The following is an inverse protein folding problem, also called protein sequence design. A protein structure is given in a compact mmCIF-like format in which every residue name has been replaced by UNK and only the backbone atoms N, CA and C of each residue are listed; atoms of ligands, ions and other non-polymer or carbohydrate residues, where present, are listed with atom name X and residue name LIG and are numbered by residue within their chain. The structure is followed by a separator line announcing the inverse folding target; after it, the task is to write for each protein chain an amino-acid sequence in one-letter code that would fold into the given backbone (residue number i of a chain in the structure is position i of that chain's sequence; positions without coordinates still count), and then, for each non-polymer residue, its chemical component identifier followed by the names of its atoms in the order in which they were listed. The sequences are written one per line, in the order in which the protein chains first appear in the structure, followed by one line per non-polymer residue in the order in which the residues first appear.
data_IF_432630593477
#
_entry.id   IF_432630593477
#
_cell.length_a   1.000
_cell.length_b   1.000
_cell.length_c   1.000
_cell.angle_alpha   90.00
_cell.angle_beta   90.00
_cell.angle_gamma   90.00
#
_symmetry.space_group_name_H-M   'P 1'
#
loop_
_entity.id
_entity.type
_entity.pdbx_description
1 polymer ?
#
# COMPACT_ATOMS: atom_id res chain seq x y z
N UNK A 1 -17.77 8.72 -12.74
CA UNK A 1 -16.79 7.43 -13.00
C UNK A 1 -17.82 6.23 -13.76
N UNK A 2 -18.94 6.19 -12.65
CA UNK A 2 -19.37 4.71 -13.83
C UNK A 2 -20.07 5.19 -14.68
N UNK A 3 -20.29 6.50 -15.14
CA UNK A 3 -21.18 6.86 -16.47
C UNK A 3 -19.65 6.61 -17.57
N UNK A 4 -18.19 6.94 -17.48
CA UNK A 4 -17.17 6.81 -18.29
C UNK A 4 -17.26 5.21 -18.35
N UNK A 5 -17.39 4.16 -17.62
CA UNK A 5 -17.62 2.86 -17.48
C UNK A 5 -18.51 2.25 -18.65
N UNK A 6 -19.59 2.98 -18.62
CA UNK A 6 -20.24 1.99 -19.20
C UNK A 6 -21.06 3.00 -21.17
N UNK A 7 -19.71 3.62 -21.21
CA UNK A 7 -19.70 4.17 -22.43
C UNK A 7 -21.26 5.43 -22.84
N UNK A 8 -21.66 5.87 -22.28
CA UNK A 8 -22.61 7.00 -21.81
C UNK A 8 -21.91 8.09 -22.03
N UNK A 9 -22.81 8.65 -23.39
CA UNK A 9 -22.03 9.64 -24.36
C UNK A 9 -22.26 11.29 -23.37
N UNK A 10 -21.43 11.77 -23.09
CA UNK A 10 -21.14 12.70 -22.08
C UNK A 10 -21.61 14.05 -22.03
N UNK A 11 -22.81 14.16 -23.15
CA UNK A 11 -23.51 15.00 -23.14
C UNK A 11 -24.63 15.46 -22.59
N UNK A 12 -24.78 15.22 -21.02
CA UNK A 12 -25.73 15.67 -20.40
C UNK A 12 -24.52 15.63 -19.00
N UNK A 13 -23.91 16.91 -19.05
CA UNK A 13 -22.98 16.72 -17.42
C UNK A 13 -24.08 17.20 -16.44
N UNK A 14 -24.68 16.43 -15.99
CA UNK A 14 -25.95 16.91 -14.95
C UNK A 14 -24.69 17.28 -13.84
N UNK A 15 -24.75 18.98 -13.51
CA UNK A 15 -23.97 19.24 -12.70
C UNK A 15 -23.95 18.71 -11.17
N UNK A 16 -22.90 17.87 -10.93
CA UNK A 16 -22.68 17.17 -9.83
C UNK A 16 -23.21 18.12 -8.59
N UNK A 17 -24.19 17.75 -7.97
CA UNK A 17 -24.88 18.54 -6.93
C UNK A 17 -23.40 17.72 -6.03
N UNK A 18 -23.08 19.00 -5.83
CA UNK A 18 -21.45 18.79 -4.60
C UNK A 18 -22.63 19.11 -3.27
N UNK A 19 -22.53 17.92 -2.52
CA UNK A 19 -22.73 17.64 -1.35
C UNK A 19 -22.14 18.61 -0.90
N UNK A 20 -22.67 19.33 -0.05
CA UNK A 20 -21.83 20.44 0.76
C UNK A 20 -21.03 19.07 1.45
N UNK A 21 -19.40 19.56 1.52
CA UNK A 21 -19.38 18.58 2.65
C UNK A 21 -19.14 18.52 4.28
N UNK A 22 -20.30 17.57 4.75
CA UNK A 22 -20.72 17.64 5.65
C UNK A 22 -19.14 17.89 6.99
N UNK A 23 -19.82 18.84 7.62
CA UNK A 23 -18.78 19.12 8.35
C UNK A 23 -19.02 17.51 9.47
N UNK A 24 -17.91 16.56 9.02
CA UNK A 24 -17.22 15.78 9.83
C UNK A 24 -16.56 15.95 11.04
N UNK A 25 -16.96 15.85 12.02
CA UNK A 25 -16.08 15.54 13.59
C UNK A 25 -15.05 14.96 13.26
N UNK A 26 -13.38 15.51 13.97
CA UNK A 26 -12.28 14.82 13.44
C UNK A 26 -12.73 13.14 14.56
N UNK A 27 -11.93 12.36 13.37
CA UNK A 27 -11.78 11.18 14.80
C UNK A 27 -11.15 11.14 16.00
N UNK A 28 -12.09 10.60 17.07
CA UNK A 28 -11.39 10.86 18.34
C UNK A 28 -11.93 9.45 18.75
N UNK A 29 -10.78 8.38 19.27
CA UNK A 29 -10.83 6.86 19.76
C UNK A 29 -11.95 7.21 21.17
N UNK A 30 -11.38 7.99 21.62
CA UNK A 30 -12.86 8.51 22.98
C UNK A 30 -13.97 7.91 22.81
N UNK A 31 -14.53 8.56 21.29
CA UNK A 31 -15.86 8.39 21.48
C UNK A 31 -16.18 6.65 21.26
N UNK A 32 -15.31 5.68 21.39
CA UNK A 32 -15.33 4.49 20.91
C UNK A 32 -14.40 3.65 22.58
N UNK A 33 -15.48 2.75 23.42
CA UNK A 33 -15.86 1.56 24.21
C UNK A 33 -14.59 0.54 23.30
N UNK A 34 -13.53 0.56 23.83
CA UNK A 34 -12.61 -0.43 23.02
C UNK A 34 -12.17 -1.92 24.12
N UNK A 35 -12.50 -2.66 23.65
CA UNK A 35 -11.95 -3.95 24.17
C UNK A 35 -11.35 -4.72 23.56
N UNK A 36 -10.22 -4.86 24.01
CA UNK A 36 -8.80 -5.47 23.93
C UNK A 36 -8.73 -7.06 23.86
N UNK A 37 -8.25 -7.89 22.77
CA UNK A 37 -8.09 -8.92 22.62
C UNK A 37 -7.34 -9.38 23.72
N UNK A 38 -7.68 -10.55 24.55
CA UNK A 38 -6.27 -11.14 25.96
C UNK A 38 -6.17 -12.58 25.12
N UNK A 39 -4.47 -12.84 25.24
CA UNK A 39 -4.49 -13.90 24.55
C UNK A 39 -4.44 -15.17 25.49
N UNK A 40 -4.44 -14.65 26.81
CA UNK A 40 -4.36 -15.71 27.89
C UNK A 40 -5.92 -15.85 28.64
N UNK A 41 -7.27 -14.98 28.08
CA UNK A 41 -8.50 -15.00 28.25
C UNK A 41 -9.30 -15.52 27.29
N UNK A 42 -9.78 -17.02 27.48
CA UNK A 42 -10.86 -17.36 26.80
C UNK A 42 -12.54 -17.09 26.58
N UNK A 43 -12.69 -15.91 27.38
CA UNK A 43 -14.17 -15.31 27.48
C UNK A 43 -13.80 -14.44 26.76
N UNK A 44 -12.53 -13.32 26.39
CA UNK A 44 -12.44 -12.35 25.71
C UNK A 44 -11.85 -12.66 23.95
N UNK A 45 -11.25 -14.20 23.98
CA UNK A 45 -11.73 -14.51 22.61
C UNK A 45 -12.59 -15.20 21.96
N UNK A 46 -13.79 -15.29 23.10
CA UNK A 46 -14.48 -15.72 22.29
C UNK A 46 -15.91 -14.35 21.51
N UNK A 47 -15.43 -13.19 22.38
CA UNK A 47 -16.30 -12.30 21.31
C UNK A 47 -15.50 -11.74 20.34
N UNK A 48 -14.66 -12.20 19.81
CA UNK A 48 -13.52 -12.01 18.46
C UNK A 48 -13.77 -12.95 17.52
N UNK A 49 -14.01 -14.27 17.98
CA UNK A 49 -14.29 -15.16 17.21
C UNK A 49 -15.46 -15.25 16.12
N UNK A 50 -16.72 -14.58 16.08
CA UNK A 50 -17.17 -14.04 14.91
C UNK A 50 -17.05 -13.70 13.71
N UNK A 51 -15.82 -12.77 13.97
CA UNK A 51 -15.04 -11.97 12.79
C UNK A 51 -14.23 -12.56 12.22
N UNK A 52 -13.11 -13.24 13.11
CA UNK A 52 -12.53 -14.09 12.28
C UNK A 52 -12.50 -15.80 11.69
N UNK A 53 -13.64 -16.10 12.18
CA UNK A 53 -13.66 -17.21 11.68
C UNK A 53 -14.22 -17.46 10.16
N UNK A 54 -15.31 -16.64 9.79
CA UNK A 54 -15.56 -16.45 8.47
C UNK A 54 -14.37 -16.19 7.52
N UNK A 55 -13.23 -15.62 8.24
CA UNK A 55 -12.09 -15.12 6.94
C UNK A 55 -11.06 -16.46 7.38
N UNK A 56 -11.20 -17.36 8.33
CA UNK A 56 -10.52 -18.32 8.28
C UNK A 56 -9.36 -17.79 9.09
N UNK A 57 -9.12 -16.76 9.66
CA UNK A 57 -7.85 -16.35 10.95
C UNK A 57 -7.82 -17.83 12.07
N UNK A 58 -6.79 -18.21 12.04
CA UNK A 58 -6.58 -19.18 13.31
C UNK A 58 -6.25 -18.55 14.76
N UNK A 59 -6.46 -18.74 15.72
CA UNK A 59 -6.19 -18.38 16.83
C UNK A 59 -4.75 -18.09 17.05
N UNK A 60 -3.79 -18.15 16.54
CA UNK A 60 -2.05 -18.37 16.24
C UNK A 60 -1.66 -17.26 15.84
N UNK A 61 -2.72 -16.81 14.56
CA UNK A 61 -2.67 -15.63 13.68
C UNK A 61 -2.78 -14.23 14.67
N UNK A 62 -4.19 -14.63 15.03
CA UNK A 62 -4.72 -13.60 16.23
C UNK A 62 -3.83 -13.35 17.14
N UNK A 63 -3.23 -14.25 17.77
CA UNK A 63 -2.12 -13.98 19.44
C UNK A 63 -0.95 -13.30 18.49
N UNK A 64 -0.30 -13.79 17.30
CA UNK A 64 0.66 -12.73 16.65
C UNK A 64 0.12 -11.02 16.46
N UNK A 65 -0.74 -10.88 16.42
CA UNK A 65 -0.85 -9.18 15.69
C UNK A 65 -2.21 -8.89 16.55
N UNK A 66 -2.45 -9.49 18.37
CA UNK A 66 -3.17 -9.28 19.22
C UNK A 66 -3.53 -7.70 19.35
N UNK A 67 -2.38 -7.21 19.33
CA UNK A 67 -2.42 -6.05 20.06
C UNK A 67 -2.34 -4.54 18.64
N UNK A 68 -2.77 -5.30 17.75
CA UNK A 68 -2.85 -5.00 16.42
C UNK A 68 -4.71 -4.51 15.98
N UNK A 69 -5.34 -4.88 16.80
CA UNK A 69 -7.02 -5.01 16.77
C UNK A 69 -7.42 -5.29 17.77
N UNK A 70 -8.73 -4.52 18.00
CA UNK A 70 -9.73 -4.27 19.14
C UNK A 70 -11.01 -4.44 18.58
N UNK A 71 -12.01 -4.81 19.52
CA UNK A 71 -14.02 -4.35 19.26
C UNK A 71 -13.44 -3.27 19.80
N UNK A 72 -14.09 -2.24 18.81
CA UNK A 72 -14.20 -0.77 19.14
C UNK A 72 -16.23 -0.66 18.93
N UNK A 73 -17.05 -0.01 20.14
CA UNK A 73 -18.25 -0.12 20.32
C UNK A 73 -18.29 1.60 20.27
N UNK A 74 -19.39 1.87 18.94
CA UNK A 74 -19.72 3.30 19.48
C UNK A 74 -21.15 3.61 19.80
N UNK A 75 -21.45 4.42 20.38
CA UNK A 75 -22.81 4.29 20.87
C UNK A 75 -23.37 5.93 20.16
N UNK A 76 -24.48 5.32 19.57
CA UNK A 76 -25.26 6.76 19.24
C UNK A 76 -26.35 7.83 20.09
N UNK A 77 -26.62 8.72 19.77
CA UNK A 77 -27.83 9.55 20.20
C UNK A 77 -28.88 8.92 20.64
N UNK A 78 -29.65 8.17 19.18
CA UNK A 78 -30.46 7.14 19.22
C UNK A 78 -30.46 6.17 20.73
N UNK A 79 -29.28 5.81 20.86
CA UNK A 79 -28.96 4.75 22.07
C UNK A 79 -28.64 3.45 21.51
N UNK A 80 -28.53 3.18 20.47
CA UNK A 80 -27.83 2.32 19.64
C UNK A 80 -26.53 2.05 19.42
N UNK A 81 -25.88 0.67 19.25
CA UNK A 81 -24.51 0.41 20.13
C UNK A 81 -24.24 0.07 18.52
N UNK A 82 -22.88 0.01 17.95
CA UNK A 82 -22.51 -0.97 17.07
C UNK A 82 -20.88 -1.46 17.23
N UNK A 83 -20.92 -2.24 17.79
CA UNK A 83 -19.36 -3.15 17.58
C UNK A 83 -19.01 -3.51 16.72
N UNK A 84 -17.86 -3.43 16.16
CA UNK A 84 -17.01 -3.61 14.96
C UNK A 84 -15.70 -4.52 15.87
N UNK A 85 -14.69 -4.99 14.61
CA UNK A 85 -13.74 -5.54 14.46
C UNK A 85 -12.79 -4.31 14.05
N UNK A 86 -12.05 -3.35 15.06
CA UNK A 86 -11.37 -2.29 14.40
C UNK A 86 -9.84 -2.57 14.18
N UNK A 87 -9.20 -2.41 13.38
CA UNK A 87 -7.94 -1.85 12.71
C UNK A 87 -7.25 -0.34 13.19
N UNK A 88 -6.52 -0.47 13.95
CA UNK A 88 -6.53 1.35 14.47
C UNK A 88 -5.15 1.76 13.30
N UNK A 89 -6.07 2.82 12.27
CA UNK A 89 -4.78 3.97 11.90
C UNK A 89 -4.07 4.77 12.41
N UNK A 90 -2.29 4.31 12.47
CA UNK A 90 -1.56 5.42 12.66
C UNK A 90 -0.93 6.18 11.82
N UNK A 91 0.14 7.21 12.33
CA UNK A 91 0.00 8.04 10.52
C UNK A 91 2.06 7.24 10.59
N UNK A 92 2.55 7.43 9.45
CA UNK A 92 3.95 6.32 9.21
C UNK A 92 4.92 7.08 10.12
N UNK A 93 4.96 8.27 10.68
CA UNK A 93 5.51 9.08 11.42
C UNK A 93 6.20 8.22 13.00
N UNK A 94 5.23 7.17 13.67
CA UNK A 94 5.47 6.21 14.58
C UNK A 94 5.18 6.99 15.72
N UNK A 95 4.10 8.17 15.84
CA UNK A 95 3.86 8.91 17.24
C UNK A 95 2.81 8.45 17.75
N UNK A 96 2.33 7.33 17.46
CA UNK A 96 1.25 5.53 18.02
C UNK A 96 0.20 6.73 18.36
N UNK A 97 -0.37 7.89 17.42
CA UNK A 97 -2.06 8.78 17.57
C UNK A 97 -2.42 7.91 16.71
N UNK A 98 -3.75 7.41 17.30
CA UNK A 98 -4.75 6.88 16.18
C UNK A 98 -5.85 7.76 15.73
N UNK A 99 -5.05 7.81 14.33
CA UNK A 99 -6.51 8.60 13.78
C UNK A 99 -7.38 8.16 12.63
N UNK A 100 -8.00 7.16 13.17
CA UNK A 100 -8.87 6.60 12.65
C UNK A 100 -8.84 4.94 12.75
N UNK A 101 -9.82 4.17 12.03
CA UNK A 101 -9.97 2.94 12.44
C UNK A 101 -10.48 2.36 11.27
N UNK A 102 -10.23 1.23 10.63
CA UNK A 102 -10.52 0.37 9.71
C UNK A 102 -11.44 -0.90 9.85
N UNK A 103 -12.78 -0.64 10.01
CA UNK A 103 -14.14 -1.63 11.14
C UNK A 103 -14.25 -2.70 9.76
N UNK A 104 -15.07 -3.95 10.79
CA UNK A 104 -15.07 -5.20 9.84
C UNK A 104 -16.46 -5.24 10.73
N UNK A 105 -17.51 -5.32 10.75
CA UNK A 105 -18.65 -6.29 10.88
C UNK A 105 -18.55 -7.48 11.14
N UNK A 106 -19.26 -8.19 11.94
CA UNK A 106 -19.88 -9.56 11.87
C UNK A 106 -20.54 -9.88 10.57
N UNK A 107 -19.98 -11.35 9.83
CA UNK A 107 -20.35 -11.47 8.93
C UNK A 107 -22.47 -11.55 8.81
N UNK A 108 -23.35 -11.21 8.54
CA UNK A 108 -24.72 -11.51 8.59
C UNK A 108 -25.17 -12.61 8.28
N UNK A 109 -26.27 -13.16 8.93
CA UNK A 109 -26.74 -14.31 9.00
C UNK A 109 -27.39 -14.99 7.67
N UNK A 110 -28.04 -13.87 6.62
CA UNK A 110 -28.37 -13.93 5.53
C UNK A 110 -27.70 -13.66 4.35
N UNK A 111 -26.37 -14.20 5.03
CA UNK A 111 -25.21 -14.11 3.40
C UNK A 111 -25.29 -13.10 2.89
N UNK A 112 -25.45 -11.29 3.38
CA UNK A 112 -25.70 -9.89 2.59
C UNK A 112 -24.04 -9.95 3.23
N UNK A 113 -23.58 -10.39 3.41
CA UNK A 113 -21.50 -10.18 4.05
C UNK A 113 -21.49 -9.51 5.49
N UNK A 114 -20.50 -8.80 5.07
CA UNK A 114 -20.36 -7.62 6.64
C UNK A 114 -20.02 -6.29 6.16
N UNK A 115 -20.25 -5.71 7.31
CA UNK A 115 -19.96 -4.32 7.07
C UNK A 115 -18.42 -4.31 6.86
N UNK A 116 -17.85 -3.38 6.19
CA UNK A 116 -16.49 -2.91 5.71
C UNK A 116 -16.31 -1.06 5.36
N UNK A 117 -15.89 -0.83 6.01
CA UNK A 117 -15.38 0.96 6.35
C UNK A 117 -13.90 1.20 7.09
N UNK A 118 -13.92 2.75 7.05
CA UNK A 118 -13.23 3.14 7.97
C UNK A 118 -14.05 3.99 9.12
N UNK A 119 -13.90 4.05 10.26
CA UNK A 119 -14.85 5.26 11.34
C UNK A 119 -14.95 6.44 10.61
N UNK A 120 -16.09 7.49 10.85
CA UNK A 120 -15.97 8.70 10.49
C UNK A 120 -15.21 9.37 11.40
N UNK A 121 -14.97 10.19 10.14
CA UNK A 121 -13.36 11.73 10.54
C UNK A 121 -12.23 10.55 10.45
N UNK A 122 -11.99 9.29 10.46
CA UNK A 122 -10.67 9.14 10.31
C UNK A 122 -9.35 9.43 9.11
N UNK A 123 -8.61 9.96 9.43
CA UNK A 123 -7.93 10.31 8.15
C UNK A 123 -7.37 9.48 7.45
N UNK A 124 -8.19 9.27 6.56
CA UNK A 124 -8.09 7.82 5.18
C UNK A 124 -6.74 8.45 3.96
N UNK A 125 -6.20 9.77 4.10
CA UNK A 125 -5.11 9.99 3.51
C UNK A 125 -3.37 9.46 3.77
N UNK A 126 -3.77 9.30 5.15
CA UNK A 126 -2.03 9.31 5.73
C UNK A 126 -2.34 7.93 6.50
N UNK A 127 -3.36 7.60 7.36
CA UNK A 127 -3.72 6.60 8.24
C UNK A 127 -3.24 5.41 8.02
N UNK A 128 -2.51 4.51 8.37
CA UNK A 128 -2.58 3.26 7.79
C UNK A 128 -2.46 1.65 8.97
N UNK A 129 -3.36 0.68 8.98
CA UNK A 129 -2.70 0.16 9.70
C UNK A 129 -1.48 -0.49 9.99
N UNK A 130 -0.48 -0.41 11.07
CA UNK A 130 0.66 -0.67 11.23
C UNK A 130 0.79 -1.80 12.02
N UNK A 131 1.76 -3.21 11.85
CA UNK A 131 0.98 -4.28 12.76
C UNK A 131 2.70 -4.39 12.08
N UNK A 132 3.19 -5.74 13.56
CA UNK A 132 4.46 -6.79 13.70
C UNK A 132 4.34 -7.54 14.50
N UNK A 133 4.02 -8.97 14.30
CA UNK A 133 4.50 -9.74 15.62
C UNK A 133 5.00 -9.57 16.55
N UNK A 134 6.31 -9.30 15.94
CA UNK A 134 7.30 -9.01 16.87
C UNK A 134 7.50 -7.79 17.50
N UNK A 135 6.65 -6.55 17.47
CA UNK A 135 6.75 -5.39 18.05
C UNK A 135 7.95 -5.00 17.21
N UNK A 136 8.77 -4.87 15.88
CA UNK A 136 9.24 -4.08 15.11
C UNK A 136 8.71 -3.22 14.50
N UNK A 137 9.41 -1.73 15.18
CA UNK A 137 8.85 -0.39 14.52
C UNK A 137 8.89 -0.40 12.85
N UNK A 138 8.42 0.89 12.57
CA UNK A 138 8.15 1.03 11.35
C UNK A 138 9.70 1.52 10.97
N UNK A 139 10.36 2.32 11.43
CA UNK A 139 11.72 3.01 11.07
C UNK A 139 12.98 1.88 11.34
N UNK A 140 12.48 0.72 11.84
CA UNK A 140 13.12 -0.55 12.36
C UNK A 140 13.54 -1.65 11.31
N UNK A 141 12.23 -1.40 10.46
CA UNK A 141 12.03 -2.99 9.79
C UNK A 141 12.59 -2.80 8.41
N UNK A 142 13.25 -4.09 8.29
CA UNK A 142 13.74 -4.73 7.24
C UNK A 142 13.22 -4.81 5.75
N UNK A 143 11.64 -5.16 6.61
CA UNK A 143 11.09 -6.36 5.50
C UNK A 143 9.65 -5.43 5.65
N UNK A 144 8.31 -4.84 4.92
CA UNK A 144 7.48 -4.06 4.79
C UNK A 144 6.75 -5.08 3.60
N UNK A 145 5.10 -5.22 4.20
CA UNK A 145 4.22 -5.69 3.40
C UNK A 145 2.55 -5.40 3.67
N UNK A 146 2.71 -4.80 1.88
CA UNK A 146 1.30 -3.76 1.53
C UNK A 146 0.54 -4.86 1.41
N UNK A 147 -0.74 -4.61 1.99
CA UNK A 147 -2.13 -5.18 1.49
C UNK A 147 -3.39 -3.93 1.19
N UNK A 148 -4.26 -4.09 1.26
CA UNK A 148 -5.31 -3.22 0.67
C UNK A 148 -6.34 -3.35 2.54
N UNK A 149 -6.11 -4.90 2.63
CA UNK A 149 -6.74 -4.81 4.21
C UNK A 149 -6.28 -5.87 5.33
N UNK A 150 -6.45 -5.39 6.41
CA UNK A 150 -6.06 -5.97 7.86
C UNK A 150 -6.06 -7.78 7.77
N UNK A 151 -7.16 -8.04 7.26
CA UNK A 151 -7.41 -9.32 6.78
C UNK A 151 -6.59 -10.13 5.94
N UNK A 152 -6.16 -9.23 4.57
CA UNK A 152 -5.15 -9.72 3.89
C UNK A 152 -3.57 -10.44 4.28
N UNK A 153 -3.57 -9.23 5.34
CA UNK A 153 -2.14 -9.06 5.67
C UNK A 153 -1.73 -10.45 6.62
N UNK A 154 -3.09 -10.16 7.61
CA UNK A 154 -3.36 -11.57 8.41
C UNK A 154 -3.44 -13.13 7.51
N UNK A 155 -3.84 -12.94 6.65
CA UNK A 155 -4.01 -14.42 5.55
C UNK A 155 -2.79 -14.86 4.99
N UNK A 156 -2.05 -13.54 4.78
CA UNK A 156 -0.24 -13.43 4.40
C UNK A 156 0.39 -14.44 5.27
N UNK A 157 0.25 -13.51 6.37
CA UNK A 157 1.31 -14.30 7.88
C UNK A 157 0.52 -15.52 7.83
N UNK A 158 -0.27 -16.15 8.02
CA UNK A 158 -0.80 -17.18 8.29
C UNK A 158 -0.45 -18.75 7.67
N UNK A 159 -0.62 -18.17 5.85
CA UNK A 159 -0.04 -18.81 5.08
C UNK A 159 1.62 -19.70 4.96
N UNK A 160 2.33 -18.18 5.40
CA UNK A 160 3.79 -18.38 4.72
C UNK A 160 4.66 -18.40 6.20
N UNK A 161 3.87 -17.85 7.61
CA UNK A 161 5.00 -17.85 8.71
C UNK A 161 5.58 -19.66 8.89
N UNK A 162 5.14 -20.21 8.53
CA UNK A 162 5.40 -22.03 8.72
C UNK A 162 6.84 -22.02 7.96
N UNK A 163 6.98 -21.77 6.72
CA UNK A 163 8.05 -21.37 5.61
C UNK A 163 9.06 -20.46 6.28
N UNK A 164 8.05 -18.86 6.29
CA UNK A 164 9.29 -17.73 6.15
C UNK A 164 9.14 -17.28 7.61
N UNK A 165 10.64 -18.06 8.48
CA UNK A 165 10.42 -17.02 10.09
C UNK A 165 10.67 -15.51 10.66
N UNK A 166 11.40 -14.90 9.24
CA UNK A 166 11.40 -13.70 9.00
C UNK A 166 10.35 -12.61 9.24
N UNK A 167 9.25 -13.33 8.64
CA UNK A 167 7.85 -12.57 8.90
C UNK A 167 7.30 -12.26 10.33
N UNK A 168 7.81 -12.69 11.24
CA UNK A 168 7.40 -12.42 12.56
C UNK A 168 8.39 -10.84 12.85
N UNK A 169 9.49 -10.77 12.41
CA UNK A 169 10.33 -9.40 12.51
C UNK A 169 9.92 -8.55 11.57
N UNK A 170 8.76 -8.71 10.61
CA UNK A 170 8.36 -8.05 9.66
C UNK A 170 7.38 -6.80 9.91
N UNK A 171 7.37 -6.02 9.24
CA UNK A 171 6.19 -5.24 9.14
C UNK A 171 5.19 -5.56 8.14
N UNK A 172 3.84 -5.18 8.23
CA UNK A 172 2.68 -5.69 7.55
C UNK A 172 1.68 -3.93 8.09
N UNK A 173 1.26 -3.56 6.61
CA UNK A 173 0.74 -2.28 6.07
C UNK A 173 -0.66 -2.78 5.84
N UNK A 174 -1.84 -2.25 6.04
CA UNK A 174 -2.68 -2.44 5.56
C UNK A 174 -3.28 -0.56 4.67
N UNK A 175 -3.80 -0.20 3.76
CA UNK A 175 -4.59 0.91 3.33
C UNK A 175 -5.55 1.59 3.81
N UNK A 176 -6.45 0.14 3.97
CA UNK A 176 -7.79 0.12 4.47
C UNK A 176 -8.54 0.13 2.99
N UNK A 177 -8.35 0.13 2.13
CA UNK A 177 -8.67 -0.24 0.76
C UNK A 177 -7.89 0.29 -0.20
N UNK A 178 -8.42 1.57 -1.01
CA UNK A 178 -7.52 1.96 -1.98
C UNK A 178 -6.74 3.01 -1.54
N UNK A 179 -5.16 2.73 -1.85
CA UNK A 179 -4.01 3.45 -1.43
C UNK A 179 -4.00 5.14 -1.74
N UNK A 180 -3.53 5.82 -0.99
CA UNK A 180 -2.98 7.40 -1.16
C UNK A 180 -1.78 7.44 -1.52
N UNK A 181 -1.37 8.38 -2.35
CA UNK A 181 0.06 8.64 -2.47
C UNK A 181 0.47 9.30 -0.92
N UNK A 182 0.07 10.04 -0.22
CA UNK A 182 0.23 10.51 1.02
C UNK A 182 0.85 9.15 2.35
N UNK A 183 0.10 8.01 2.09
CA UNK A 183 0.24 6.83 2.59
C UNK A 183 1.90 6.25 1.65
N UNK A 184 1.83 5.84 0.92
CA UNK A 184 3.37 5.89 0.29
C UNK A 184 4.53 6.58 0.67
N UNK A 185 4.57 7.79 0.20
CA UNK A 185 5.36 8.79 0.55
C UNK A 185 5.60 8.76 2.05
N UNK A 186 4.69 9.05 2.95
CA UNK A 186 4.92 9.37 4.55
C UNK A 186 5.90 8.09 4.84
N UNK A 187 4.91 6.28 4.62
CA UNK A 187 6.04 5.38 4.75
C UNK A 187 7.16 5.44 4.40
N UNK A 188 7.89 5.36 2.59
CA UNK A 188 8.89 5.24 2.45
C UNK A 188 10.15 6.66 2.79
N UNK A 189 9.35 7.89 3.00
CA UNK A 189 10.06 8.11 3.84
C UNK A 189 11.01 7.91 4.54
N UNK A 190 10.39 7.50 5.77
CA UNK A 190 10.45 6.83 7.08
C UNK A 190 11.18 5.20 7.13
N UNK A 191 10.99 4.80 5.82
CA UNK A 191 11.88 3.43 5.74
C UNK A 191 12.84 3.53 4.41
N UNK A 192 13.77 3.96 4.49
CA UNK A 192 14.50 4.52 3.32
C UNK A 192 15.63 3.13 3.23
N UNK A 193 15.54 2.16 3.91
CA UNK A 193 16.51 0.61 3.87
C UNK A 193 15.67 -0.43 3.53
N UNK A 194 14.32 -0.05 3.57
CA UNK A 194 13.49 -1.27 3.82
C UNK A 194 13.14 -2.17 2.47
N UNK A 195 13.42 -3.30 2.30
CA UNK A 195 12.26 -3.61 1.28
C UNK A 195 11.03 -4.05 1.38
N UNK A 196 10.13 -3.41 0.54
CA UNK A 196 8.84 -3.08 0.28
C UNK A 196 8.35 -4.59 -0.42
N UNK A 197 6.97 -5.25 -0.05
CA UNK A 197 6.57 -6.55 -1.03
C UNK A 197 5.23 -5.90 -0.88
N UNK A 198 4.96 -5.89 -2.25
CA UNK A 198 3.41 -5.47 -2.89
C UNK A 198 2.41 -6.54 -2.77
N UNK A 199 1.77 -6.80 -1.91
CA UNK A 199 0.98 -7.70 -1.32
C UNK A 199 -0.68 -7.52 -1.84
N UNK A 200 -0.69 -6.62 -2.78
CA UNK A 200 -2.20 -5.89 -2.93
C UNK A 200 -2.89 -6.94 -4.02
N UNK A 201 -4.32 -6.91 -4.17
CA UNK A 201 -5.80 -7.79 -4.37
C UNK A 201 -4.77 -8.21 -5.75
N UNK A 202 -5.20 -9.74 -6.37
CA UNK A 202 -4.90 -10.05 -7.99
C UNK A 202 -5.99 -9.40 -8.49
N UNK A 203 -5.87 -8.49 -8.60
CA UNK A 203 -6.94 -7.68 -9.77
C UNK A 203 -6.48 -6.36 -10.22
N UNK A 204 -6.98 -5.65 -11.44
CA UNK A 204 -6.52 -4.37 -11.72
C UNK A 204 -6.46 -3.38 -10.94
N UNK A 205 -7.29 -3.12 -9.95
CA UNK A 205 -6.71 -2.31 -9.28
C UNK A 205 -5.57 -2.62 -7.91
N UNK A 206 -5.13 -3.78 -7.72
CA UNK A 206 -3.81 -4.17 -6.47
C UNK A 206 -2.81 -3.91 -7.78
N UNK A 207 -3.11 -4.06 -9.12
CA UNK A 207 -1.96 -4.03 -10.12
C UNK A 207 -1.46 -2.28 -10.53
N UNK A 208 -2.63 -1.70 -10.15
CA UNK A 208 -2.56 -0.48 -10.36
C UNK A 208 -1.73 0.43 -9.60
N UNK A 209 -2.18 -0.06 -8.18
CA UNK A 209 -1.52 0.65 -6.76
C UNK A 209 -0.11 -0.28 -6.68
N UNK A 210 0.25 -1.11 -6.82
CA UNK A 210 2.01 -1.80 -7.23
C UNK A 210 2.76 -0.78 -8.25
N UNK A 211 2.08 -0.44 -8.96
CA UNK A 211 2.73 0.74 -10.14
C UNK A 211 2.65 2.14 -9.93
N UNK A 212 1.94 2.88 -9.10
CA UNK A 212 1.56 3.36 -8.05
C UNK A 212 2.25 3.82 -6.75
N UNK A 213 3.07 3.02 -6.15
CA UNK A 213 3.91 2.45 -5.45
C UNK A 213 5.17 2.91 -5.93
N UNK A 214 5.55 2.34 -6.71
CA UNK A 214 6.92 1.92 -7.39
C UNK A 214 7.44 3.21 -8.36
N UNK A 215 6.05 4.08 -8.67
CA UNK A 215 6.81 5.43 -9.28
C UNK A 215 6.65 6.30 -8.32
N UNK A 216 5.81 6.17 -7.13
CA UNK A 216 6.20 7.03 -5.81
C UNK A 216 7.31 6.89 -5.30
N UNK A 217 8.22 5.81 -5.35
CA UNK A 217 9.46 5.40 -4.67
C UNK A 217 10.20 5.64 -5.58
N UNK A 218 10.19 5.79 -6.51
CA UNK A 218 11.26 6.20 -7.77
C UNK A 218 11.25 8.18 -7.55
N UNK A 219 10.41 8.71 -6.94
CA UNK A 219 10.10 9.96 -6.53
C UNK A 219 9.32 11.01 -8.08
N UNK A 220 8.45 9.95 -8.40
CA UNK A 220 7.98 10.69 -9.97
C UNK A 220 6.94 11.70 -9.41
N UNK A 221 6.74 12.37 -10.17
CA UNK A 221 5.67 13.37 -10.49
C UNK A 221 4.47 13.15 -11.17
N UNK A 222 3.52 12.10 -11.05
CA UNK A 222 3.01 11.47 -12.06
C UNK A 222 1.15 11.85 -11.52
N UNK A 223 0.94 11.77 -13.17
CA UNK A 223 -0.76 10.92 -12.85
C UNK A 223 -1.01 9.91 -13.66
N UNK A 224 -2.43 9.18 -13.43
CA UNK A 224 -2.79 8.14 -14.52
C UNK A 224 -4.37 8.23 -14.44
N UNK A 225 -4.40 7.18 -15.45
CA UNK A 225 -5.84 7.33 -16.14
C UNK A 225 -5.92 6.12 -17.23
N UNK A 226 -6.83 5.00 -16.65
CA UNK A 226 -7.08 4.06 -17.91
C UNK A 226 -8.05 4.31 -19.22
N UNK A 227 -6.81 3.91 -20.65
CA UNK A 227 -7.37 4.14 -22.09
C UNK A 227 -8.89 3.93 -22.04
N UNK A 228 -9.71 3.87 -22.93
CA UNK A 228 -10.77 3.00 -23.24
C UNK A 228 -10.15 1.90 -23.72
N UNK A 229 -9.52 1.09 -23.87
CA UNK A 229 -9.08 -0.12 -24.67
C UNK A 229 -8.35 -1.09 -22.72
N UNK A 230 -9.26 0.03 -21.72
CA UNK A 230 -7.92 -0.92 -20.42
C UNK A 230 -7.22 -0.78 -20.13
N UNK A 231 -5.79 0.07 -20.93
CA UNK A 231 -4.20 0.05 -20.48
C UNK A 231 -3.99 1.01 -19.59
N UNK A 232 -3.30 1.23 -18.86
CA UNK A 232 -2.94 1.93 -17.94
C UNK A 232 -2.16 3.20 -18.45
N UNK A 233 -2.69 4.39 -18.76
CA UNK A 233 -1.80 5.99 -18.97
C UNK A 233 -1.14 6.02 -18.05
N UNK A 234 0.58 5.84 -17.83
CA UNK A 234 0.96 6.97 -16.95
C UNK A 234 1.51 7.99 -17.59
N UNK A 235 1.21 9.19 -17.04
CA UNK A 235 1.77 10.92 -17.61
C UNK A 235 2.32 11.41 -16.71
N UNK A 236 4.40 11.72 -16.71
CA UNK A 236 5.59 11.57 -15.65
C UNK A 236 4.46 13.81 -16.17
N UNK A 237 4.53 14.09 -15.02
CA UNK A 237 3.95 15.92 -14.81
C UNK A 237 5.10 16.45 -15.09
N UNK A 238 6.41 16.01 -15.04
CA UNK A 238 7.51 17.12 -15.41
C UNK A 238 7.88 17.49 -17.05
N UNK A 239 8.25 18.67 -17.12
CA UNK A 239 8.30 19.17 -18.73
C UNK A 239 8.80 18.27 -19.57
N UNK A 240 8.49 17.77 -20.69
CA UNK A 240 8.78 17.42 -21.35
C UNK A 240 9.18 15.70 -21.37
N UNK A 241 8.70 15.20 -20.62
CA UNK A 241 8.56 13.51 -20.26
C UNK A 241 7.27 13.13 -21.20
N UNK A 242 7.99 11.68 -21.46
CA UNK A 242 6.97 10.78 -22.07
C UNK A 242 5.47 10.63 -21.69
N UNK A 243 4.45 10.05 -22.06
CA UNK A 243 3.26 9.29 -21.97
C UNK A 243 3.46 7.98 -22.23
N UNK A 244 3.71 6.73 -21.38
CA UNK A 244 3.74 5.93 -21.22
C UNK A 244 2.23 4.95 -21.30
N UNK A 245 1.71 3.96 -22.36
CA UNK A 245 0.65 3.42 -22.40
C UNK A 245 1.18 1.56 -21.59
N UNK A 246 0.72 1.06 -20.94
CA UNK A 246 0.47 -0.16 -20.17
C UNK A 246 -0.14 -1.28 -20.03
N UNK A 247 -0.02 -2.24 -20.64
CA UNK A 247 -0.98 -3.30 -20.73
C UNK A 247 -0.70 -3.78 -19.07
N UNK A 248 -2.16 -4.05 -18.99
CA UNK A 248 -2.32 -4.76 -17.56
C UNK A 248 -2.61 -6.28 -17.90
N UNK A 249 -2.76 -7.08 -18.66
CA UNK A 249 -2.84 -8.49 -18.73
C UNK A 249 -1.94 -8.41 -20.23
N UNK A 250 -1.08 -10.02 -19.63
CA UNK A 250 -1.16 -10.48 -18.56
C UNK A 250 0.24 -9.53 -17.41
N UNK A 251 -0.11 -9.33 -16.51
CA UNK A 251 0.23 -8.53 -15.90
C UNK A 251 2.05 -9.04 -15.44
N UNK A 252 2.88 -8.20 -15.51
CA UNK A 252 4.23 -8.78 -15.47
C UNK A 252 4.96 -7.31 -14.89
N UNK A 253 4.88 -7.37 -13.11
CA UNK A 253 5.35 -5.97 -12.74
C UNK A 253 7.27 -5.53 -13.41
N UNK A 254 8.24 -6.64 -13.22
CA UNK A 254 9.73 -6.26 -13.74
C UNK A 254 9.55 -5.73 -15.15
N UNK A 255 8.58 -6.41 -15.68
CA UNK A 255 8.80 -5.18 -16.88
C UNK A 255 8.26 -4.27 -17.41
N UNK A 256 6.63 -4.12 -16.38
CA UNK A 256 6.80 -2.78 -16.17
C UNK A 256 7.36 -1.54 -15.88
N UNK A 257 8.13 -2.39 -14.73
CA UNK A 257 9.23 -1.10 -14.02
C UNK A 257 10.24 -1.00 -14.94
N UNK A 258 10.43 -1.97 -15.95
CA UNK A 258 11.89 -2.00 -16.89
C UNK A 258 10.91 -0.68 -17.88
N UNK A 259 9.62 -1.05 -18.17
CA UNK A 259 9.51 0.05 -19.62
C UNK A 259 9.58 1.85 -18.91
N UNK A 260 9.32 1.45 -17.60
CA UNK A 260 9.51 3.29 -16.93
C UNK A 260 10.28 3.50 -16.68
N UNK A 261 11.32 2.54 -16.97
CA UNK A 261 12.77 2.87 -16.51
C UNK A 261 13.03 3.38 -14.74
N UNK A 262 12.13 2.53 -14.06
CA UNK A 262 12.58 2.94 -12.53
C UNK A 262 13.78 2.13 -12.01
N UNK A 263 13.94 0.85 -12.50
CA UNK A 263 15.42 0.11 -12.59
C UNK A 263 16.23 0.52 -12.79
N UNK A 264 16.48 1.19 -14.15
CA UNK A 264 17.53 1.75 -15.06
C UNK A 264 18.29 3.20 -13.72
N UNK A 265 17.16 3.53 -12.94
CA UNK A 265 17.90 4.73 -12.51
C UNK A 265 19.19 3.98 -11.03
N UNK A 266 18.87 2.87 -10.80
CA UNK A 266 20.02 1.87 -10.21
C UNK A 266 20.44 1.43 -10.72
N UNK A 267 20.23 0.81 -12.16
CA UNK A 267 21.11 -0.13 -12.80
C UNK A 267 22.01 1.16 -14.31
N UNK A 268 22.15 2.31 -14.39
CA UNK A 268 22.93 3.11 -15.32
C UNK A 268 24.25 3.51 -14.10
N UNK A 269 23.89 3.32 -13.17
CA UNK A 269 24.99 3.39 -12.14
C UNK A 269 26.23 2.03 -12.13
N UNK A 270 25.36 0.82 -12.87
CA UNK A 270 26.08 -0.45 -13.13
C UNK A 270 26.72 -0.55 -14.11
N UNK A 271 26.28 0.17 -15.30
CA UNK A 271 26.27 -0.61 -16.92
C UNK A 271 27.36 0.69 -17.33
N UNK A 272 28.20 1.24 -16.76
CA UNK A 272 29.66 1.74 -16.88
C UNK A 272 30.35 0.80 -17.21
N UNK A 273 30.12 -0.34 -18.58
CA UNK A 273 31.48 -1.38 -18.79
C UNK A 273 32.49 -0.61 -18.98
N UNK A 274 33.08 -1.30 -17.39
CA UNK A 274 34.49 -1.83 -17.28
C UNK A 274 34.40 -2.84 -16.50
N UNK A 275 35.44 -3.79 -16.89
CA UNK A 275 35.76 -4.72 -15.72
C UNK A 275 36.22 -5.13 -14.66
N UNK A 276 35.61 -5.77 -13.76
CA UNK A 276 36.43 -5.89 -12.37
C UNK A 276 36.81 -5.08 -11.69
N UNK A 277 36.39 -3.84 -11.01
CA UNK A 277 36.89 -3.95 -9.59
C UNK A 277 36.02 -3.13 -9.30
N UNK A 278 35.55 -3.03 -7.56
CA UNK A 278 35.24 -2.18 -6.81
C UNK A 278 35.34 -0.81 -6.84
N UNK A 279 35.19 0.18 -8.20
CA UNK A 279 34.77 1.28 -8.78
C UNK A 279 33.31 2.39 -8.00
N UNK A 280 32.77 1.90 -7.79
CA UNK A 280 31.10 2.32 -7.92
C UNK A 280 31.35 2.92 -6.14
N UNK A 281 31.99 2.49 -5.55
CA UNK A 281 31.80 3.00 -3.97
C UNK A 281 32.56 4.00 -3.89
N UNK A 282 33.95 3.55 -4.60
CA UNK A 282 35.36 4.23 -3.95
C UNK A 282 34.97 5.87 -5.15
N UNK A 283 34.48 6.17 -6.09
CA UNK A 283 34.51 6.94 -6.79
C UNK A 283 33.31 8.13 -5.85
N UNK A 284 31.77 7.48 -5.87
CA UNK A 284 31.42 8.35 -4.89
C UNK A 284 31.88 8.70 -3.66
N UNK A 285 33.03 8.00 -2.86
CA UNK A 285 33.37 8.39 -1.44
C UNK A 285 34.61 9.73 -1.95
N UNK A 286 35.27 9.44 -3.07
CA UNK A 286 36.08 10.16 -3.26
C UNK A 286 34.85 11.91 -3.73
N UNK A 287 34.14 11.62 -4.91
CA UNK A 287 33.19 12.74 -5.25
C UNK A 287 33.01 13.22 -3.75
N UNK A 288 32.27 12.62 -2.64
CA UNK A 288 31.63 13.13 -1.31
C UNK A 288 33.32 14.10 -0.64
N UNK A 289 34.24 13.25 -0.70
CA UNK A 289 35.57 13.98 0.04
C UNK A 289 35.76 15.41 -0.68
N UNK A 290 36.06 15.43 -2.18
CA UNK A 290 36.05 16.48 -3.19
C UNK A 290 34.93 17.62 -2.63
N UNK A 291 33.61 17.38 -2.52
CA UNK A 291 32.69 18.34 -1.85
C UNK A 291 32.01 18.60 -0.54
N UNK A 292 32.77 17.70 0.13
CA UNK A 292 33.04 18.11 1.72
C UNK A 292 33.95 18.99 1.92
N UNK A 293 35.56 18.68 1.05
CA UNK A 293 36.34 20.39 1.17
C UNK A 293 36.11 21.34 0.17
N UNK A 294 34.99 21.34 -0.61
CA UNK A 294 34.44 22.70 -1.21
C UNK A 294 33.42 23.69 -0.41
N UNK A 295 33.13 22.53 0.45
CA UNK A 295 31.56 23.13 1.00
C UNK A 295 32.66 23.74 2.11
N UNK A 296 33.50 22.89 3.40
CA UNK A 296 34.48 23.65 4.44
C UNK A 296 35.35 24.88 3.92
N UNK A 297 35.69 24.73 3.09
CA UNK A 297 36.74 25.88 2.30
C UNK A 297 35.83 26.69 2.14
N UNK A 298 34.45 26.98 1.35
CA UNK A 298 33.43 28.16 1.28
C UNK A 298 32.75 28.13 2.83
N UNK A 299 32.67 27.43 4.06
CA UNK A 299 32.20 28.21 4.77
C UNK A 299 33.38 28.91 5.66
N UNK A 300 34.71 28.31 5.70
CA UNK A 300 36.06 29.28 6.10
C UNK A 300 36.48 30.15 5.51
N UNK A 301 35.67 30.46 4.33
CA UNK A 301 36.51 32.07 3.81
C UNK A 301 35.31 32.88 3.63
N UNK A 302 33.97 32.32 4.07
CA UNK A 302 32.99 33.21 3.66
C UNK A 302 32.46 33.85 2.01
N UNK A 303 32.98 32.77 1.26
CA UNK A 303 32.99 33.67 -0.18
C UNK A 303 31.73 33.32 -0.56
N UNK A 304 31.19 32.24 -0.13
CA UNK A 304 29.22 31.79 -0.20
C UNK A 304 28.30 32.65 0.22
N UNK A 305 27.09 32.74 -0.50
CA UNK A 305 26.04 32.96 -0.11
C UNK A 305 25.12 31.98 0.86
N UNK A 306 24.30 31.77 1.66
CA UNK A 306 23.51 31.16 2.73
C UNK A 306 22.43 30.50 1.69
N UNK A 307 22.12 30.67 0.27
CA UNK A 307 21.53 29.84 -0.66
C UNK A 307 22.77 29.05 -0.96
N UNK A 308 23.97 29.19 -1.54
CA UNK A 308 24.96 28.62 -2.09
C UNK A 308 25.13 26.86 -1.18
N UNK A 309 25.67 27.68 0.27
CA UNK A 309 25.49 26.62 1.50
C UNK A 309 24.81 25.95 1.78
N UNK A 310 23.18 26.39 1.46
CA UNK A 310 22.41 25.28 1.10
C UNK A 310 22.28 24.13 -0.01
N UNK A 311 22.88 24.93 -0.89
CA UNK A 311 22.68 23.79 -2.10
C UNK A 311 23.95 22.90 -2.11
N UNK A 312 25.15 22.99 -1.72
CA UNK A 312 26.64 22.30 -1.38
C UNK A 312 25.76 21.04 -0.30
N UNK A 313 25.25 22.03 0.53
CA UNK A 313 24.79 20.37 1.48
C UNK A 313 23.94 19.79 1.41
N UNK A 314 22.91 20.34 0.51
CA UNK A 314 21.79 19.36 -0.15
C UNK A 314 22.58 18.21 -1.69
N UNK A 315 23.53 18.87 -1.43
CA UNK A 315 24.38 17.55 -2.86
C UNK A 315 25.04 16.86 -1.70
N UNK A 316 25.66 17.13 -0.89
CA UNK A 316 26.20 16.48 0.11
C UNK A 316 25.43 15.32 0.44
N UNK A 317 24.12 15.30 1.24
CA UNK A 317 23.10 14.54 1.43
C UNK A 317 22.53 13.99 0.05
N UNK A 318 22.83 14.16 -1.09
CA UNK A 318 22.46 13.15 -1.97
C UNK A 318 23.15 12.31 -2.56
N UNK A 319 24.93 12.63 -2.14
CA UNK A 319 25.76 11.64 -2.37
C UNK A 319 25.87 10.75 -1.37
N UNK A 320 25.69 11.20 -0.07
CA UNK A 320 25.39 10.37 0.89
C UNK A 320 23.90 9.27 0.77
N UNK A 321 23.03 9.69 0.53
CA UNK A 321 21.87 8.54 -0.23
C UNK A 321 22.43 7.90 -1.56
N UNK A 322 23.49 8.18 -2.21
CA UNK A 322 23.83 7.26 -2.81
C UNK A 322 24.84 6.39 -2.59
N UNK A 323 25.67 6.45 -1.60
CA UNK A 323 26.78 5.62 -0.91
C UNK A 323 25.58 5.10 -0.08
N UNK A 324 25.00 5.39 0.80
CA UNK A 324 24.24 4.37 1.52
C UNK A 324 23.04 3.60 0.29
N UNK A 325 22.89 3.20 -1.15
CA UNK A 325 22.67 2.95 -1.48
C UNK A 325 23.37 2.03 -2.54
N UNK A 326 24.57 2.49 -2.66
CA UNK A 326 25.60 1.51 -3.12
C UNK A 326 26.47 0.50 -1.85
N UNK A 327 26.42 0.77 -0.92
CA UNK A 327 26.24 -0.36 0.27
C UNK A 327 25.07 -1.34 0.76
N UNK A 328 24.71 -2.23 -0.38
CA UNK A 328 23.59 -2.95 0.17
C UNK A 328 24.27 -3.91 1.06
N UNK A 329 23.51 -3.58 2.29
CA UNK A 329 23.39 -4.82 3.48
C UNK A 329 22.82 -6.21 2.23
N UNK A 330 22.43 -6.99 3.05
CA UNK A 330 21.87 -8.11 2.44
C UNK A 330 21.32 -8.03 1.43
N UNK A 331 21.09 -8.63 0.53
CA UNK A 331 20.78 -8.87 -0.94
C UNK A 331 19.02 -8.10 -1.22
N UNK A 332 18.44 -8.27 -0.23
CA UNK A 332 16.72 -7.67 -0.69
C UNK A 332 16.55 -6.73 0.43
N UNK A 333 17.84 -5.76 0.77
CA UNK A 333 17.34 -4.35 1.58
C UNK A 333 17.25 -3.32 0.78
N UNK A 334 15.70 -2.91 0.41
CA UNK A 334 15.33 -1.43 -0.33
C UNK A 334 15.01 -1.76 -1.29
N UNK A 335 14.90 -3.11 -1.45
CA UNK A 335 13.96 -3.53 -2.98
C UNK A 335 12.66 -3.10 -3.06
N UNK A 336 11.80 -3.45 -4.45
CA UNK A 336 10.44 -3.30 -4.19
C UNK A 336 10.41 -4.57 -4.88
N UNK A 337 9.20 -5.34 -4.37
CA UNK A 337 8.98 -7.16 -4.77
C UNK A 337 7.26 -6.05 -4.87
N UNK A 338 7.16 -7.91 -5.90
CA UNK A 338 5.58 -7.97 -6.33
C UNK A 338 5.16 -9.44 -5.63
N UNK A 339 4.25 -9.47 -5.10
CA UNK A 339 3.67 -10.75 -4.67
C UNK A 339 2.39 -10.58 -4.70
N UNK A 340 1.60 -12.02 -5.43
CA UNK A 340 0.09 -12.17 -5.65
C UNK A 340 -0.21 -13.57 -5.03
N UNK A 341 -1.03 -13.40 -4.15
CA UNK A 341 -1.65 -14.77 -3.91
C UNK A 341 -1.75 -15.86 -5.61
N UNK A 342 -2.15 -16.90 -4.90
CA UNK A 342 -1.74 -18.17 -6.27
C UNK A 342 -3.12 -17.85 -7.74
N UNK A 343 -2.44 -18.61 -8.29
CA UNK A 343 -3.69 -17.96 -9.51
C UNK A 343 -4.73 -18.89 -9.40
N UNK A 344 -5.75 -17.96 -9.34
CA UNK A 344 -7.50 -18.24 -9.35
C UNK A 344 -7.81 -17.78 -7.95
N UNK A 345 -7.45 -16.98 -7.44
CA UNK A 345 -7.53 -16.10 -6.03
C UNK A 345 -7.29 -14.75 -5.97
N UNK A 346 -8.22 -14.05 -5.85
CA UNK A 346 -8.23 -12.87 -5.47
C UNK A 346 -7.46 -11.60 -5.10
N UNK A 347 -7.72 -12.85 -3.41
CA UNK A 347 -6.73 -11.86 -2.32
C UNK A 347 -6.31 -13.08 -1.53
N UNK A 348 -5.24 -12.81 -0.28
CA UNK A 348 -4.69 -13.56 0.32
C UNK A 348 -6.10 -14.18 1.10
N UNK A 349 -6.68 -13.29 1.73
CA UNK A 349 -7.92 -14.38 2.46
C UNK A 349 -9.08 -15.15 1.43
N UNK A 350 -9.12 -14.95 0.32
CA UNK A 350 -9.20 -15.74 -0.50
C UNK A 350 -8.85 -17.20 -0.77
N UNK A 351 -7.35 -16.76 -1.05
CA UNK A 351 -6.27 -18.07 -0.75
C UNK A 351 -6.36 -18.77 0.19
N UNK A 352 -6.28 -18.16 1.49
CA UNK A 352 -6.63 -19.12 2.65
C UNK A 352 -7.86 -19.60 2.86
N UNK A 353 -8.96 -19.33 2.32
CA UNK A 353 -10.52 -19.54 2.50
C UNK A 353 -10.77 -21.04 0.92
N UNK A 354 -9.54 -21.17 0.03
CA UNK A 354 -9.96 -21.59 -0.61
C UNK A 354 -10.85 -21.28 -1.69
N UNK A 355 -11.11 -20.03 -1.95
CA UNK A 355 -12.36 -19.32 -2.63
C UNK A 355 -11.83 -19.23 -3.90
N UNK A 356 -11.46 -19.81 -4.85
CA UNK A 356 -11.41 -19.93 -6.11
C UNK A 356 -12.49 -18.45 -7.18
N UNK A 357 -11.54 -17.89 -7.99
CA UNK A 357 -12.79 -17.00 -8.52
C UNK A 357 -13.06 -18.42 -9.78
N UNK A 358 -14.62 -18.03 -9.68
CA UNK A 358 -15.57 -18.42 -10.58
C UNK A 358 -15.03 -18.17 -11.98
N UNK A 359 -14.90 -18.68 -13.42
CA UNK A 359 -14.59 -18.36 -14.56
C UNK A 359 -16.28 -17.74 -14.62
N UNK A 360 -16.29 -16.70 -15.54
CA UNK A 360 -17.43 -16.03 -15.61
C UNK A 360 -18.60 -16.65 -16.92
N UNK A 361 -19.57 -17.33 -16.27
CA UNK A 361 -20.26 -18.06 -17.11
C UNK A 361 -20.89 -17.14 -18.32
N UNK A 362 -19.77 -17.01 -19.92
CA UNK A 362 -20.32 -16.97 -20.94
C UNK A 362 -22.08 -17.00 -20.47
N UNK A 363 -22.56 -15.89 -20.44
CA UNK A 363 -24.32 -16.18 -20.83
C UNK A 363 -24.23 -16.00 -22.25
N UNK A 364 -24.90 -17.54 -22.69
CA UNK A 364 -25.22 -17.96 -24.05
C UNK A 364 -26.81 -16.44 -24.07
N UNK A 365 -26.51 -15.81 -25.16
CA UNK A 365 -27.59 -14.97 -25.69
C UNK A 365 -28.45 -15.97 -26.28
N UNK A 366 -29.32 -16.49 -25.85
CA UNK A 366 -30.67 -17.44 -26.45
C UNK A 366 -31.32 -16.50 -27.25
N UNK A 367 -30.74 -16.18 -28.45
CA UNK A 367 -31.52 -15.46 -29.51
C UNK A 367 -33.07 -16.20 -29.57
N UNK A 368 -34.11 -15.08 -28.97
CA UNK A 368 -35.40 -16.07 -29.11
C UNK A 368 -35.61 -16.10 -30.25
N UNK A 369 -36.14 -17.39 -30.83
CA UNK A 369 -36.68 -17.82 -32.55
C UNK A 369 -38.24 -17.27 -32.09
N UNK A 370 -38.51 -15.84 -32.96
CA UNK A 370 -39.74 -15.22 -33.27
C UNK A 370 -40.13 -16.17 -34.02
N UNK A 371 -41.18 -16.83 -33.33
CA UNK A 371 -42.24 -17.67 -33.92
C UNK A 371 -43.21 -16.53 -34.74
N UNK A 372 -42.79 -16.75 -36.28
CA UNK A 372 -44.14 -16.05 -36.99
C UNK A 372 -44.88 -16.73 -36.91
N UNK A 373 -46.32 -17.44 -36.75
CA UNK A 373 -47.33 -17.03 -37.01
C UNK A 373 -47.63 -17.38 -38.75
N UNK A 374 -48.32 -18.08 -39.05
CA UNK A 374 -48.70 -18.07 -40.64
C UNK A 374 -50.33 -17.35 -40.80
N UNK A 375 -50.87 -16.88 -42.01
CA UNK A 375 -52.36 -16.07 -42.08
C UNK A 375 -52.86 -16.71 -41.72
#
# INVERSE_FOLDING_TARGET
VCNRLLNIPVTERKTKIVNPKRDVKPFDIADYDIHKFNPQNRETQKKFYPYFKSRGIDLYTQYAFHRHFYLATKHREDGAAYTNLSFPLTLPKGDGEIVGLEERGRARMDGSGSYKGKAAGSNSSEGLWIASPARTSLTSAKHIYWFESAYDAMAYYQLHQAENKELRKAVFISTGGAPSQQQFKGTIKVTPHASHHLCFDHDRAGQVYAIHFALTHAGWNFSTCLSQTGRLIVQDNSEGYPQYEIGLEPFNFEKIISILGINDAKQNLKNGEHDDMDIGDGYLQEMRMVRMDEYEMACAEGSASEEELEAMRNNLVAIDKAIGAFNPGPKDVGRILYESAAEGYKDWNDQLLDKRIQPKRKRKLTIGKSVVKPP
#
